data_IF_475337937982
#
_entry.id   IF_475337937982
#
_cell.length_a   1.000
_cell.length_b   1.000
_cell.length_c   1.000
_cell.angle_alpha   90.00
_cell.angle_beta   90.00
_cell.angle_gamma   90.00
#
_symmetry.space_group_name_H-M   'P 1'
#
loop_
_entity.id
_entity.type
_entity.pdbx_description
1 polymer ?
#
# COMPACT_ATOMS: atom_id res chain seq x y z
N UNK A 1 -7.63 -23.30 21.32
CA UNK A 1 -7.30 -23.11 19.93
C UNK A 1 -7.04 -24.28 19.37
N UNK A 2 -7.37 -24.97 18.76
CA UNK A 2 -6.36 -26.03 18.31
C UNK A 2 -6.19 -25.62 17.04
N UNK A 3 -4.87 -25.46 16.69
CA UNK A 3 -3.93 -25.05 15.48
C UNK A 3 -4.01 -27.02 14.90
N UNK A 4 -5.19 -26.41 13.72
CA UNK A 4 -4.87 -27.60 12.73
C UNK A 4 -3.95 -27.27 11.45
N UNK A 5 -3.07 -28.57 11.25
CA UNK A 5 -2.50 -28.06 10.18
C UNK A 5 -3.25 -27.56 8.89
N UNK A 6 -2.78 -26.61 8.41
CA UNK A 6 -3.02 -26.22 6.50
C UNK A 6 -2.14 -26.94 5.81
N UNK A 7 -2.24 -27.07 4.60
CA UNK A 7 -1.36 -27.62 3.42
C UNK A 7 -2.14 -27.22 2.00
N UNK A 8 -1.20 -25.82 1.99
CA UNK A 8 -1.92 -25.04 0.39
C UNK A 8 -0.94 -25.79 -0.69
N UNK A 9 -1.50 -26.15 -1.49
CA UNK A 9 -0.93 -26.80 -2.97
C UNK A 9 -1.19 -25.96 -4.43
N UNK A 10 -0.51 -24.43 -4.39
CA UNK A 10 -0.80 -24.31 -5.33
C UNK A 10 -0.16 -24.21 -6.56
N UNK A 11 -0.85 -24.00 -7.87
CA UNK A 11 -0.02 -24.12 -9.03
C UNK A 11 0.72 -22.75 -9.62
N UNK A 12 1.35 -22.99 -9.16
CA UNK A 12 2.29 -21.89 -9.45
C UNK A 12 3.09 -22.10 -10.91
N UNK A 13 2.50 -21.62 -11.67
CA UNK A 13 3.34 -21.65 -13.14
C UNK A 13 2.91 -20.42 -14.19
N UNK A 14 3.88 -20.23 -14.92
CA UNK A 14 3.70 -18.93 -16.23
C UNK A 14 2.04 -19.03 -16.62
N UNK A 15 1.51 -18.36 -17.54
CA UNK A 15 0.49 -18.25 -18.04
C UNK A 15 0.46 -18.48 -19.51
N UNK A 16 -0.19 -19.85 -19.81
CA UNK A 16 -0.01 -20.93 -20.84
C UNK A 16 0.10 -19.61 -22.28
N UNK A 17 0.75 -19.73 -22.88
CA UNK A 17 1.14 -18.89 -24.38
C UNK A 17 0.20 -18.40 -25.01
N UNK A 18 -0.78 -19.08 -24.84
CA UNK A 18 -1.80 -18.49 -26.22
C UNK A 18 -3.10 -17.89 -24.75
N UNK A 19 -3.18 -18.13 -23.31
CA UNK A 19 -4.35 -17.37 -22.71
C UNK A 19 -3.61 -16.40 -22.55
N UNK A 20 -2.46 -16.40 -22.22
CA UNK A 20 -1.55 -14.79 -22.76
C UNK A 20 -2.08 -13.58 -23.77
N UNK A 21 -1.90 -14.13 -24.81
CA UNK A 21 -2.18 -13.90 -25.95
C UNK A 21 -3.64 -12.80 -26.47
N UNK A 22 -4.49 -13.96 -25.81
CA UNK A 22 -5.47 -13.90 -25.73
C UNK A 22 -6.20 -12.80 -25.09
N UNK A 23 -5.48 -12.37 -23.59
CA UNK A 23 -5.35 -11.09 -22.70
C UNK A 23 -5.13 -10.23 -23.47
N UNK A 24 -3.63 -10.25 -23.83
CA UNK A 24 -2.80 -9.50 -24.42
C UNK A 24 -3.77 -8.54 -25.45
N UNK A 25 -4.63 -9.25 -25.75
CA UNK A 25 -5.58 -8.56 -26.73
C UNK A 25 -6.55 -8.04 -26.46
N UNK A 26 -7.15 -8.15 -25.32
CA UNK A 26 -8.16 -7.73 -24.97
C UNK A 26 -7.90 -6.68 -23.99
N UNK A 27 -6.62 -6.72 -23.44
CA UNK A 27 -6.53 -5.43 -22.73
C UNK A 27 -5.94 -4.02 -23.55
N UNK A 28 -5.05 -4.68 -24.62
CA UNK A 28 -4.79 -3.97 -25.66
C UNK A 28 -5.87 -2.76 -25.80
N UNK A 29 -7.12 -3.33 -26.38
CA UNK A 29 -8.29 -3.17 -26.95
C UNK A 29 -9.06 -2.00 -25.52
N UNK A 30 -9.01 -2.86 -24.43
CA UNK A 30 -9.78 -2.10 -23.67
C UNK A 30 -9.21 -1.10 -22.39
N UNK A 31 -8.29 -1.33 -22.40
CA UNK A 31 -7.36 -0.51 -21.29
C UNK A 31 -7.20 1.36 -21.95
N UNK A 32 -7.14 1.71 -23.16
CA UNK A 32 -7.39 3.26 -23.56
C UNK A 32 -8.44 3.64 -23.29
N UNK A 33 -9.89 3.09 -23.47
CA UNK A 33 -11.24 3.33 -22.92
C UNK A 33 -11.39 4.07 -21.33
N UNK A 34 -10.75 3.83 -20.42
CA UNK A 34 -10.70 3.99 -19.09
C UNK A 34 -9.65 4.88 -18.56
N UNK A 35 -10.04 5.72 -17.74
CA UNK A 35 -9.71 6.98 -17.10
C UNK A 35 -8.44 6.73 -15.74
N UNK A 36 -8.84 5.55 -15.27
CA UNK A 36 -8.22 4.55 -14.38
C UNK A 36 -7.86 3.04 -14.47
N UNK A 37 -6.27 2.98 -14.69
CA UNK A 37 -6.52 1.56 -14.35
C UNK A 37 -5.82 0.96 -13.20
N UNK A 38 -6.12 0.14 -12.54
CA UNK A 38 -5.73 -0.44 -11.04
C UNK A 38 -5.37 -1.84 -11.32
N UNK A 39 -3.83 -2.08 -11.10
CA UNK A 39 -3.07 -3.23 -11.10
C UNK A 39 -2.79 -3.74 -9.31
N UNK A 40 -3.45 -4.60 -8.86
CA UNK A 40 -3.04 -5.23 -8.31
C UNK A 40 -2.85 -6.79 -8.35
N UNK A 41 -1.14 -6.94 -8.04
CA UNK A 41 -0.61 -7.93 -8.92
C UNK A 41 0.16 -8.67 -7.67
N UNK A 42 -0.67 -10.31 -7.64
CA UNK A 42 0.19 -10.76 -6.49
C UNK A 42 0.65 -11.87 -6.84
N UNK A 43 1.79 -12.04 -8.63
CA UNK A 43 2.79 -12.33 -8.83
C UNK A 43 2.64 -14.45 -9.04
N UNK A 44 1.42 -14.61 -9.12
CA UNK A 44 1.41 -15.90 -9.42
C UNK A 44 0.99 -16.24 -11.10
N UNK A 45 2.36 -15.95 -11.87
CA UNK A 45 2.12 -16.36 -13.10
C UNK A 45 1.03 -15.45 -14.21
N UNK A 46 0.21 -15.19 -13.90
CA UNK A 46 -0.69 -14.54 -14.60
C UNK A 46 -0.69 -13.15 -15.04
N UNK A 47 -0.44 -12.37 -14.36
CA UNK A 47 0.40 -10.97 -14.95
C UNK A 47 2.15 -11.26 -15.38
N UNK A 48 2.16 -10.95 -16.89
CA UNK A 48 3.39 -11.71 -17.33
C UNK A 48 4.06 -10.35 -18.27
N UNK A 49 5.05 -10.45 -18.59
CA UNK A 49 5.82 -9.20 -18.72
C UNK A 49 4.80 -8.48 -20.01
N UNK A 50 4.26 -9.46 -20.94
CA UNK A 50 3.37 -9.36 -22.17
C UNK A 50 2.48 -8.13 -21.65
N UNK A 51 1.69 -8.69 -20.66
CA UNK A 51 0.28 -8.54 -20.25
C UNK A 51 0.97 -6.56 -19.51
N UNK A 52 2.12 -6.86 -18.80
CA UNK A 52 2.36 -5.67 -17.79
C UNK A 52 2.58 -4.40 -19.44
N UNK A 53 2.91 -4.89 -20.15
CA UNK A 53 3.44 -3.75 -21.31
C UNK A 53 2.02 -3.26 -22.02
N UNK A 54 1.29 -4.01 -21.64
CA UNK A 54 -0.61 -3.47 -22.04
C UNK A 54 -0.75 -2.27 -21.33
N UNK A 55 -0.49 -2.40 -20.30
CA UNK A 55 -1.10 -1.62 -18.64
C UNK A 55 0.26 -0.49 -18.64
N UNK A 56 0.72 -0.33 -19.39
CA UNK A 56 1.84 0.73 -19.59
C UNK A 56 1.51 1.86 -20.55
N UNK A 57 0.13 1.41 -21.60
CA UNK A 57 -1.02 2.30 -22.39
C UNK A 57 -1.80 2.91 -21.60
N UNK A 58 -2.08 2.83 -20.25
CA UNK A 58 -3.31 3.10 -19.45
C UNK A 58 -2.92 4.92 -19.50
N UNK A 59 -4.26 5.97 -19.15
CA UNK A 59 -3.93 6.93 -19.03
C UNK A 59 -3.29 7.52 -17.50
N UNK A 60 -3.83 6.56 -16.61
CA UNK A 60 -3.54 6.73 -15.42
C UNK A 60 -3.43 4.70 -15.05
N UNK A 61 -2.17 5.10 -14.38
CA UNK A 61 -2.20 2.97 -13.82
C UNK A 61 -1.36 3.54 -12.37
N UNK A 62 -2.26 2.67 -11.80
CA UNK A 62 -1.97 2.55 -10.28
C UNK A 62 -1.25 1.09 -10.00
N UNK A 63 -0.36 0.96 -9.16
CA UNK A 63 0.00 -0.46 -9.32
C UNK A 63 0.36 -1.12 -8.27
N UNK A 64 0.22 -1.89 -7.47
CA UNK A 64 0.97 -2.56 -5.93
C UNK A 64 1.47 -4.05 -6.72
N UNK A 65 2.50 -4.12 -6.13
CA UNK A 65 3.19 -5.91 -6.43
C UNK A 65 2.89 -6.65 -4.90
N UNK A 66 2.19 -7.08 -4.49
CA UNK A 66 2.05 -7.48 -3.37
C UNK A 66 3.06 -9.01 -3.38
N UNK A 67 3.98 -8.80 -2.05
CA UNK A 67 4.76 -10.11 -1.77
C UNK A 67 3.73 -10.96 -0.55
N UNK A 68 3.87 -12.22 -0.85
CA UNK A 68 3.84 -13.20 -0.14
C UNK A 68 4.38 -14.31 0.14
N UNK A 69 4.61 -15.29 1.00
CA UNK A 69 4.87 -16.09 1.51
C UNK A 69 5.47 -16.87 -0.10
N UNK A 70 4.78 -17.15 -0.86
CA UNK A 70 4.91 -17.84 -2.30
C UNK A 70 5.56 -17.28 -3.49
N UNK A 71 5.67 -15.77 -3.15
CA UNK A 71 6.64 -15.19 -3.96
C UNK A 71 7.39 -14.38 -3.99
N UNK A 72 7.85 -14.33 -2.32
CA UNK A 72 8.90 -13.46 -1.73
C UNK A 72 9.81 -13.23 -2.47
N UNK A 73 10.36 -11.84 -3.16
CA UNK A 73 11.68 -11.37 -4.25
C UNK A 73 11.30 -11.77 -5.44
N UNK A 74 10.33 -12.30 -5.57
CA UNK A 74 10.14 -12.44 -7.57
C UNK A 74 9.01 -11.84 -8.00
N UNK A 75 7.82 -10.98 -7.29
CA UNK A 75 6.81 -10.44 -7.41
C UNK A 75 7.63 -8.71 -7.22
N UNK A 76 8.51 -8.26 -8.26
CA UNK A 76 8.95 -7.19 -7.53
C UNK A 76 8.18 -5.76 -8.27
N UNK A 77 7.69 -4.47 -7.62
CA UNK A 77 7.44 -3.02 -8.72
C UNK A 77 8.46 -2.51 -9.82
N UNK A 78 9.51 -3.56 -9.94
CA UNK A 78 10.59 -2.71 -11.00
C UNK A 78 10.65 -3.47 -11.90
N UNK A 79 9.41 -4.29 -11.87
CA UNK A 79 8.90 -5.35 -13.37
C UNK A 79 8.05 -4.31 -14.38
N UNK A 80 7.49 -3.51 -13.70
CA UNK A 80 6.67 -2.52 -14.68
C UNK A 80 7.77 -1.16 -14.62
N UNK A 81 7.69 -0.79 -16.26
CA UNK A 81 8.80 0.15 -16.60
C UNK A 81 8.21 1.63 -16.22
N UNK A 82 6.44 1.75 -15.96
CA UNK A 82 6.25 2.86 -15.94
C UNK A 82 4.87 2.51 -14.70
N UNK A 83 4.62 3.64 -13.45
CA UNK A 83 3.72 3.79 -13.06
C UNK A 83 3.33 5.44 -12.84
N UNK A 84 1.25 5.56 -12.49
CA UNK A 84 1.44 6.94 -12.16
C UNK A 84 1.02 7.16 -10.58
N UNK A 85 0.59 6.21 -10.18
CA UNK A 85 0.68 5.67 -8.76
C UNK A 85 1.19 4.24 -8.24
N UNK A 86 1.91 4.51 -7.32
CA UNK A 86 2.50 3.16 -6.62
C UNK A 86 2.24 2.85 -5.00
N UNK A 87 1.31 1.69 -4.69
CA UNK A 87 1.14 0.98 -3.16
C UNK A 87 2.04 0.34 -2.51
N UNK A 88 2.85 0.20 -2.12
CA UNK A 88 3.70 -1.02 -1.52
C UNK A 88 3.64 -0.72 -0.17
N UNK A 89 4.20 -2.06 0.23
CA UNK A 89 4.54 -2.31 2.41
C UNK A 89 5.89 -1.47 1.89
N UNK A 90 6.30 -1.72 3.40
CA UNK A 90 7.89 -1.58 3.23
C UNK A 90 8.62 -2.79 3.46
N UNK A 91 8.24 -4.12 3.54
CA UNK A 91 9.36 -5.23 2.95
C UNK A 91 9.35 -5.14 1.53
N UNK A 92 7.74 -5.15 1.02
CA UNK A 92 7.87 -4.87 -0.48
C UNK A 92 8.77 -3.49 -1.19
N UNK A 93 8.63 -2.59 -0.86
CA UNK A 93 9.89 -1.19 -0.54
C UNK A 93 11.00 -1.94 -1.10
N UNK A 94 11.64 -2.64 0.13
CA UNK A 94 13.03 -3.21 0.11
C UNK A 94 13.28 -3.75 -0.92
N UNK A 95 12.44 -5.55 -0.55
CA UNK A 95 12.65 -5.95 -1.25
C UNK A 95 12.76 -5.44 -3.27
N UNK A 96 12.08 -4.34 -3.32
CA UNK A 96 11.96 -4.27 -4.84
C UNK A 96 13.52 -3.39 -5.13
N UNK A 97 13.62 -2.40 -3.95
CA UNK A 97 15.29 -1.63 -3.91
C UNK A 97 16.36 -2.78 -3.33
N UNK A 98 16.20 -4.42 -3.11
CA UNK A 98 17.50 -4.94 -2.95
C UNK A 98 18.25 -4.16 -1.46
N UNK A 99 17.37 -3.53 -0.91
CA UNK A 99 18.12 -2.41 0.58
C UNK A 99 17.33 -3.10 1.67
N UNK A 100 17.78 -3.49 2.64
CA UNK A 100 17.39 -4.23 4.20
C UNK A 100 17.27 -3.15 5.11
N UNK A 101 18.48 -2.11 4.96
CA UNK A 101 18.48 -1.20 5.76
C UNK A 101 18.59 0.27 6.42
N UNK A 102 18.89 0.64 4.53
CA UNK A 102 18.41 1.91 4.02
C UNK A 102 17.43 3.00 4.81
N UNK A 103 17.42 4.01 4.87
CA UNK A 103 16.70 4.81 4.76
C UNK A 103 14.93 4.63 3.91
N UNK A 104 14.16 4.76 4.25
CA UNK A 104 12.91 4.23 3.01
C UNK A 104 12.68 5.65 2.54
N UNK A 105 12.84 6.54 2.93
CA UNK A 105 12.45 7.55 1.94
C UNK A 105 14.21 7.96 0.52
N UNK A 106 14.92 7.01 0.75
CA UNK A 106 15.88 6.95 0.21
C UNK A 106 15.62 6.01 -0.91
N UNK A 107 15.03 4.88 -0.67
CA UNK A 107 14.44 3.70 -1.51
C UNK A 107 13.37 4.46 -2.22
N UNK A 108 12.47 4.89 -1.40
CA UNK A 108 11.33 5.83 -2.45
C UNK A 108 11.85 6.40 -3.24
N UNK A 109 12.77 7.21 -3.30
CA UNK A 109 13.59 8.05 -4.33
C UNK A 109 13.80 7.30 -5.40
N UNK A 110 14.48 5.90 -5.34
CA UNK A 110 15.23 5.23 -6.12
C UNK A 110 13.98 4.42 -7.15
N UNK A 111 12.92 4.10 -6.14
CA UNK A 111 11.85 3.70 -6.65
C UNK A 111 11.26 4.09 -7.59
N UNK A 112 11.17 5.86 -7.37
CA UNK A 112 10.42 6.86 -8.22
C UNK A 112 11.49 6.81 -9.80
N UNK A 113 12.20 6.42 -9.83
CA UNK A 113 13.63 7.01 -10.71
C UNK A 113 13.05 5.37 -11.69
N UNK A 114 12.86 4.40 -11.51
CA UNK A 114 13.22 3.03 -11.78
C UNK A 114 11.85 2.52 -12.39
N UNK A 115 10.92 2.97 -11.87
CA UNK A 115 9.51 2.91 -12.09
C UNK A 115 8.77 4.02 -12.80
N UNK A 116 9.45 5.36 -12.67
CA UNK A 116 9.25 6.29 -13.08
C UNK A 116 7.85 7.10 -12.49
N UNK A 117 7.83 6.60 -11.57
CA UNK A 117 6.45 7.24 -10.56
C UNK A 117 6.89 8.26 -9.65
N UNK A 118 6.16 9.38 -9.77
CA UNK A 118 6.37 10.38 -9.07
C UNK A 118 5.01 10.71 -7.34
N UNK A 119 4.31 9.62 -7.67
CA UNK A 119 3.24 9.03 -6.35
C UNK A 119 3.57 8.28 -6.03
N UNK A 120 3.72 8.14 -4.64
CA UNK A 120 4.63 6.52 -4.04
C UNK A 120 3.90 6.65 -2.68
N UNK A 121 3.18 5.53 -2.40
CA UNK A 121 2.73 5.38 -1.09
C UNK A 121 3.65 3.84 -0.77
N UNK A 122 3.90 4.47 1.43
CA UNK A 122 4.99 2.87 1.74
C UNK A 122 4.11 3.11 2.68
N UNK A 123 3.35 1.94 3.24
CA UNK A 123 2.48 1.42 4.36
C UNK A 123 3.67 1.23 4.73
N UNK A 124 3.22 1.04 6.29
CA UNK A 124 3.99 0.11 7.40
C UNK A 124 3.38 -0.15 8.59
N UNK A 125 2.57 -0.59 8.48
CA UNK A 125 0.89 -1.09 9.13
C UNK A 125 1.15 -0.45 10.57
N UNK A 126 1.70 -0.62 11.88
CA UNK A 126 1.19 0.01 12.75
C UNK A 126 2.31 1.53 12.92
N UNK A 127 3.27 1.49 12.08
CA UNK A 127 3.94 2.54 12.45
C UNK A 127 3.65 3.88 10.82
N UNK A 128 3.85 5.02 10.78
CA UNK A 128 3.29 6.22 9.83
C UNK A 128 3.67 5.32 8.18
N UNK A 129 2.65 5.61 7.59
CA UNK A 129 2.76 5.52 6.48
C UNK A 129 3.56 7.29 5.78
N UNK A 130 4.40 6.47 4.80
CA UNK A 130 5.10 7.29 3.97
C UNK A 130 4.60 7.97 3.09
N UNK A 131 4.39 8.83 2.66
CA UNK A 131 3.71 9.23 0.99
C UNK A 131 4.51 10.52 0.35
N UNK A 132 4.71 10.12 -0.95
CA UNK A 132 5.79 10.88 -2.16
C UNK A 132 4.98 11.45 -3.21
N UNK A 133 4.96 12.88 -3.48
CA UNK A 133 4.80 13.60 -4.55
C UNK A 133 6.55 14.27 -5.23
N UNK A 134 7.22 14.28 -4.72
CA UNK A 134 8.24 14.73 -4.87
C UNK A 134 8.36 15.80 -3.57
N UNK A 135 7.62 15.30 -2.56
CA UNK A 135 7.51 15.72 -1.31
C UNK A 135 7.75 14.65 -0.22
N UNK A 136 7.88 14.51 1.05
CA UNK A 136 7.90 13.33 1.93
C UNK A 136 6.85 13.83 3.05
N UNK A 137 5.85 13.22 2.98
CA UNK A 137 4.67 13.23 4.17
C UNK A 137 5.00 12.32 4.79
N UNK A 138 4.74 12.11 6.11
CA UNK A 138 4.44 11.87 7.42
C UNK A 138 3.00 10.82 7.88
N UNK A 139 2.23 9.94 7.17
CA UNK A 139 0.78 10.25 8.13
C UNK A 139 0.87 9.45 9.18
N UNK A 140 -0.06 9.45 10.32
CA UNK A 140 0.13 8.79 11.61
C UNK A 140 -0.89 7.63 11.66
N UNK A 141 -0.84 6.93 11.89
CA UNK A 141 -1.11 5.47 12.09
C UNK A 141 -2.98 5.65 12.62
N UNK A 142 -3.86 5.28 12.33
CA UNK A 142 -5.41 5.87 12.80
C UNK A 142 -5.90 4.40 13.57
N UNK A 143 -5.07 3.50 14.32
CA UNK A 143 -5.11 2.00 14.37
C UNK A 143 -4.84 1.96 16.01
N UNK A 144 -5.76 1.92 17.22
CA UNK A 144 -5.32 1.07 18.19
C UNK A 144 -5.79 -0.46 18.77
N UNK A 145 -5.23 -0.74 17.96
CA UNK A 145 -5.45 -2.72 18.73
C UNK A 145 -5.41 -3.22 17.30
N UNK A 146 -3.94 -4.04 16.87
CA UNK A 146 -4.62 -4.49 15.47
C UNK A 146 -5.10 -6.14 15.79
N UNK A 147 -6.15 -6.36 15.23
CA UNK A 147 -6.79 -7.84 15.03
C UNK A 147 -6.51 -8.33 14.09
N UNK A 148 -6.32 -7.71 12.87
CA UNK A 148 -5.67 -8.65 11.72
C UNK A 148 -5.33 -8.02 10.76
N UNK A 149 -4.25 -7.77 9.92
CA UNK A 149 -3.67 -6.51 8.70
C UNK A 149 -4.08 -7.33 7.59
N UNK A 150 -4.39 -8.36 7.24
CA UNK A 150 -4.80 -9.14 6.26
C UNK A 150 -5.97 -8.37 5.33
N UNK A 151 -5.47 -8.00 4.05
CA UNK A 151 -6.19 -6.90 3.01
C UNK A 151 -6.04 -5.44 3.45
N UNK A 152 -5.56 -5.36 4.73
CA UNK A 152 -5.30 -3.67 4.96
C UNK A 152 -4.84 -2.83 3.92
N UNK A 153 -3.66 -3.54 3.59
CA UNK A 153 -2.85 -2.15 2.10
C UNK A 153 -3.50 -2.70 0.89
N UNK A 154 -4.38 -3.85 0.58
CA UNK A 154 -5.76 -3.80 -0.82
C UNK A 154 -6.49 -2.70 -0.42
N UNK A 155 -7.63 -2.63 0.38
CA UNK A 155 -8.50 -1.67 1.28
C UNK A 155 -7.56 -0.32 0.86
N UNK A 156 -6.04 0.04 1.25
CA UNK A 156 -5.60 1.22 1.42
C UNK A 156 -5.72 1.60 -0.15
N UNK A 157 -5.07 0.51 -1.02
CA UNK A 157 -4.71 1.00 -1.95
C UNK A 157 -5.63 0.89 -3.15
N UNK A 158 -7.13 0.22 -3.25
CA UNK A 158 -8.58 0.49 -3.63
C UNK A 158 -8.82 1.92 -3.73
N UNK A 159 -8.46 2.65 -2.40
CA UNK A 159 -9.40 3.96 -2.11
C UNK A 159 -8.29 4.43 -2.55
N UNK A 160 -7.16 4.66 -2.35
CA UNK A 160 -6.23 5.67 -2.68
C UNK A 160 -5.88 6.19 -3.91
N UNK A 161 -5.99 4.77 -4.94
CA UNK A 161 -5.46 4.81 -6.08
C UNK A 161 -6.56 5.73 -6.97
N UNK A 162 -8.02 5.43 -7.24
CA UNK A 162 -8.91 7.10 -7.42
C UNK A 162 -8.39 8.27 -6.75
N UNK A 163 -8.31 8.31 -5.61
CA UNK A 163 -8.05 9.89 -5.08
C UNK A 163 -6.47 10.75 -5.70
N UNK A 164 -5.98 9.66 -5.90
CA UNK A 164 -4.41 10.09 -6.42
C UNK A 164 -5.10 10.17 -8.20
N UNK A 165 -5.58 9.66 -8.85
CA UNK A 165 -6.05 9.84 -10.09
C UNK A 165 -6.64 11.04 -10.31
N UNK A 166 -7.60 11.92 -9.34
CA UNK A 166 -8.42 12.74 -9.39
C UNK A 166 -7.66 14.29 -8.72
N UNK A 167 -6.28 14.00 -8.23
CA UNK A 167 -5.12 14.86 -8.01
C UNK A 167 -5.59 15.87 -6.59
N UNK A 168 -6.08 14.53 -5.52
CA UNK A 168 -5.85 14.86 -4.37
C UNK A 168 -4.10 14.67 -3.75
N UNK A 169 -4.36 15.66 -2.74
CA UNK A 169 -3.42 16.35 -1.87
C UNK A 169 -2.59 14.86 -1.37
N UNK A 170 -0.97 14.39 -1.27
CA UNK A 170 -1.17 12.95 -0.90
C UNK A 170 -0.88 12.88 0.40
N UNK A 171 -0.70 13.71 1.05
CA UNK A 171 -0.94 13.88 2.47
C UNK A 171 -2.57 13.22 2.62
N UNK A 172 -3.53 14.18 1.81
CA UNK A 172 -5.07 13.61 2.33
C UNK A 172 -5.32 12.39 1.91
N UNK A 173 -4.87 11.91 1.18
CA UNK A 173 -4.49 10.69 0.41
C UNK A 173 -4.36 9.80 1.03
N UNK A 174 -3.24 9.52 1.95
CA UNK A 174 -2.16 8.75 3.14
C UNK A 174 -3.64 8.77 4.24
N UNK A 175 -4.21 9.69 4.91
CA UNK A 175 -4.75 10.41 5.41
C UNK A 175 -6.07 9.27 5.30
N UNK A 176 -7.00 9.19 4.76
CA UNK A 176 -7.86 8.59 3.73
C UNK A 176 -7.72 6.93 3.65
N UNK A 177 -6.61 6.78 2.97
CA UNK A 177 -6.23 5.35 3.44
C UNK A 177 -5.60 5.03 4.63
N UNK A 178 -5.04 5.78 5.55
CA UNK A 178 -4.86 5.04 6.60
C UNK A 178 -6.13 4.84 7.86
N UNK A 179 -7.03 5.95 6.88
CA UNK A 179 -8.67 5.42 7.72
C UNK A 179 -9.29 4.08 7.40
N UNK A 180 -9.30 4.03 6.20
CA UNK A 180 -9.57 2.86 5.53
C UNK A 180 -8.86 1.44 5.97
N UNK A 181 -7.65 1.74 6.12
CA UNK A 181 -6.89 0.53 6.94
C UNK A 181 -7.32 0.29 8.26
N UNK A 182 -7.62 1.43 8.85
CA UNK A 182 -8.03 1.12 10.55
C UNK A 182 -9.35 0.55 10.83
N UNK A 183 -9.69 0.73 9.85
CA UNK A 183 -11.63 -0.06 9.49
C UNK A 183 -11.01 -1.58 8.90
N UNK A 184 -10.35 -1.46 8.33
CA UNK A 184 -10.33 -2.79 7.53
C UNK A 184 -9.61 -3.50 8.81
N UNK A 185 -8.88 -3.15 9.32
CA UNK A 185 -8.16 -4.15 10.33
C UNK A 185 -9.06 -4.58 11.99
N UNK A 186 -10.03 -4.13 12.07
CA UNK A 186 -11.54 -4.81 12.98
C UNK A 186 -11.88 -5.80 11.93
N UNK A 187 -11.74 -5.82 11.12
CA UNK A 187 -12.74 -6.57 10.10
C UNK A 187 -11.63 -8.07 9.86
N UNK A 188 -12.48 -9.34 10.12
CA UNK A 188 -11.22 -11.09 10.33
C UNK A 188 -11.53 -11.43 8.90
N UNK A 189 -10.02 -11.34 8.03
CA UNK A 189 -10.22 -11.72 6.73
C UNK A 189 -10.85 -11.10 5.71
N UNK A 190 -11.04 -11.47 4.74
CA UNK A 190 -11.84 -10.56 3.80
C UNK A 190 -13.57 -10.85 3.93
N UNK A 191 -13.81 -10.91 5.50
CA UNK A 191 -15.65 -11.08 5.70
C UNK A 191 -16.09 -10.29 5.12
N UNK A 192 -16.01 -9.11 5.28
CA UNK A 192 -17.12 -8.20 4.76
C UNK A 192 -15.62 -6.54 3.78
N UNK A 193 -16.29 -5.65 3.55
CA UNK A 193 -15.40 -4.93 3.04
C UNK A 193 -15.69 -3.54 3.57
N UNK A 194 -15.16 -2.57 3.49
CA UNK A 194 -15.22 -1.06 4.49
C UNK A 194 -16.37 -0.86 4.06
N UNK A 195 -17.22 -0.17 4.25
CA UNK A 195 -18.52 0.79 3.63
C UNK A 195 -18.09 2.10 3.54
N UNK A 196 -18.82 3.18 2.48
CA UNK A 196 -18.26 4.33 2.71
C UNK A 196 -19.03 4.74 3.71
N UNK A 197 -20.42 4.39 4.35
CA UNK A 197 -21.13 4.94 5.41
C UNK A 197 -20.13 5.21 6.82
N UNK A 198 -19.12 3.78 7.31
CA UNK A 198 -18.63 3.59 8.41
C UNK A 198 -17.17 4.75 7.78
N UNK A 199 -16.66 4.52 6.88
CA UNK A 199 -15.35 5.61 6.44
C UNK A 199 -16.04 7.28 6.98
N UNK A 200 -17.19 7.33 6.51
CA UNK A 200 -17.57 8.92 7.00
C UNK A 200 -17.57 9.17 7.93
N UNK A 201 -18.54 8.18 8.89
CA UNK A 201 -18.21 8.08 10.48
C UNK A 201 -17.04 8.00 11.02
N UNK A 202 -16.56 7.68 10.80
CA UNK A 202 -15.20 7.26 11.22
C UNK A 202 -14.19 8.59 10.87
N UNK A 203 -14.38 9.18 9.52
CA UNK A 203 -13.82 10.60 9.60
C UNK A 203 -14.10 11.74 10.31
N UNK A 204 -15.06 11.44 10.42
CA UNK A 204 -16.37 12.68 11.76
C UNK A 204 -15.89 12.90 12.77
N UNK A 205 -15.76 11.51 13.59
CA UNK A 205 -15.43 11.16 15.07
C UNK A 205 -14.33 11.83 15.10
N UNK A 206 -12.72 11.15 14.12
CA UNK A 206 -11.85 12.03 14.51
C UNK A 206 -11.54 13.51 14.50
N UNK A 207 -12.75 14.06 13.79
CA UNK A 207 -12.41 16.10 14.02
C UNK A 207 -13.12 16.20 14.76
N UNK A 208 -13.70 15.12 15.30
CA UNK A 208 -15.17 15.98 17.20
C UNK A 208 -13.65 15.55 18.00
N UNK A 209 -12.74 14.64 17.74
CA UNK A 209 -11.62 14.46 18.83
C UNK A 209 -10.95 15.35 19.13
N UNK A 210 -10.01 16.00 17.79
CA UNK A 210 -8.77 16.38 18.05
C UNK A 210 -10.00 18.44 18.28
N UNK A 211 -10.63 18.63 17.92
CA UNK A 211 -11.15 19.52 18.89
C UNK A 211 -11.91 19.67 20.32
N UNK A 212 -12.01 18.46 20.92
CA UNK A 212 -11.74 18.16 22.28
C UNK A 212 -10.39 18.18 22.94
N UNK A 213 -9.36 17.77 21.91
CA UNK A 213 -8.13 17.90 22.04
C UNK A 213 -7.49 19.21 22.89
N UNK A 214 -8.42 20.32 22.37
CA UNK A 214 -7.75 21.94 22.48
C UNK A 214 -8.32 22.14 23.60
N UNK A 215 -9.49 21.43 24.86
CA UNK A 215 -9.81 22.49 25.80
C UNK A 215 -8.43 21.33 26.57
N UNK A 216 -7.84 21.72 26.81
CA UNK A 216 -6.86 20.89 27.88
C UNK A 216 -5.42 21.09 27.62
N UNK A 217 -5.32 22.88 27.79
CA UNK A 217 -4.19 23.18 28.17
C UNK A 217 -3.61 22.28 29.63
N UNK A 218 -2.53 21.23 30.00
CA UNK A 218 -2.09 21.11 30.86
C UNK A 218 -0.62 21.86 30.54
N UNK A 219 -0.10 22.28 30.88
CA UNK A 219 1.36 22.95 30.65
C UNK A 219 2.56 21.39 31.20
N UNK A 220 3.09 20.76 30.24
CA UNK A 220 3.93 19.92 30.66
C UNK A 220 5.13 20.39 30.82
N UNK A 221 5.65 20.64 32.13
CA UNK A 221 7.20 20.96 32.70
C UNK A 221 8.46 20.57 31.76
N UNK A 222 9.39 20.99 31.32
CA UNK A 222 10.65 20.51 30.82
C UNK A 222 11.48 20.09 32.01
N UNK A 223 11.72 18.76 32.56
CA UNK A 223 12.73 18.20 32.80
C UNK A 223 12.95 17.02 31.80
N UNK A 224 14.75 16.97 31.68
CA UNK A 224 15.10 15.78 30.86
C UNK A 224 14.52 14.33 32.09
N UNK A 225 14.50 12.96 31.69
CA UNK A 225 14.86 11.97 32.35
C UNK A 225 16.52 12.00 32.45
N UNK A 226 16.78 11.32 33.21
CA UNK A 226 18.58 11.18 33.57
C UNK A 226 18.69 10.34 32.63
N UNK A 227 19.95 9.76 32.10
CA UNK A 227 21.05 8.53 31.17
C UNK A 227 20.64 7.04 32.83
N UNK A 228 20.59 6.29 32.30
CA UNK A 228 21.01 5.02 32.90
C UNK A 228 21.92 4.47 31.56
N UNK A 229 23.13 4.39 31.57
CA UNK A 229 24.18 3.16 31.08
C UNK A 229 24.04 1.35 31.05
N UNK A 230 23.61 0.90 29.79
CA UNK A 230 24.29 -0.57 29.65
C UNK A 230 24.47 -1.25 30.29
N UNK A 231 23.71 -2.42 30.04
CA UNK A 231 24.37 -4.17 29.89
C UNK A 231 23.12 -4.98 29.37
N UNK A 232 23.19 -5.66 28.84
CA UNK A 232 24.84 -6.94 28.35
C UNK A 232 24.54 -8.13 27.53
N UNK A 233 24.96 -8.43 26.85
CA UNK A 233 24.66 -9.31 25.22
C UNK A 233 23.55 -9.23 24.67
#
# INVERSE_FOLDING_TARGET
MIKIFGVSILEDYDILPKLSEEVYKYLLSEIPKYDLVIVNDFGHGFINRDIIETFSQARFLAVNTQTNTDNAGFNLITKYPRADYVCLDEPETRLACQDKYGKIENLILLLSKNVKCNKIAVTHGQYPTIMYDGKFYEIPTLSNGLKDTTGAGDAFFAITAPCVATGLPMDVVGFIGNAVGALKVKIVCNRSSVEPEALYKFITELKENENGLRVGHAQIDASPPESHRLAGW
#
